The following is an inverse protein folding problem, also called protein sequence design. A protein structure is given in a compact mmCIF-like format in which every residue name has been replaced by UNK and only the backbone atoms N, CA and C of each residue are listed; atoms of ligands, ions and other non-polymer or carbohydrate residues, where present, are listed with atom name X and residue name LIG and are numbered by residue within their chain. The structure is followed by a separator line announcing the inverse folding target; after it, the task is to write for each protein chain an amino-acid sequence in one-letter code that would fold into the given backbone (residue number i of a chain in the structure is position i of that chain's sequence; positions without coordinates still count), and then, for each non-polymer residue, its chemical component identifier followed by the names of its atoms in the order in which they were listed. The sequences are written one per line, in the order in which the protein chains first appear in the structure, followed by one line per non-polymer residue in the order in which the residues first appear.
data_IF_340597614060
#
_entry.id   IF_340597614060
#
_cell.length_a   1.000
_cell.length_b   1.000
_cell.length_c   1.000
_cell.angle_alpha   90.00
_cell.angle_beta   90.00
_cell.angle_gamma   90.00
#
_symmetry.space_group_name_H-M   'P 1'
#
loop_
_entity.id
_entity.type
_entity.pdbx_description
1 polymer ?
#
# COMPACT_ATOMS: atom_id res chain seq x y z
N UNK A 1 0.07 -26.74 12.91
CA UNK A 1 -0.34 -27.32 11.60
C UNK A 1 0.86 -28.19 10.57
N UNK A 2 0.54 -29.05 10.55
CA UNK A 2 1.58 -29.91 9.08
C UNK A 2 1.51 -29.61 8.32
N UNK A 3 2.96 -29.09 7.19
CA UNK A 3 3.22 -28.94 6.16
C UNK A 3 3.41 -29.75 4.97
N UNK A 4 2.42 -29.92 4.36
CA UNK A 4 2.12 -31.14 3.21
C UNK A 4 2.73 -30.48 1.76
N UNK A 5 2.45 -29.33 1.44
CA UNK A 5 2.54 -28.65 0.31
C UNK A 5 4.79 -28.77 -0.03
N UNK A 6 4.92 -29.19 -1.66
CA UNK A 6 5.87 -28.55 -1.69
C UNK A 6 6.20 -27.40 -2.93
N UNK A 7 7.19 -26.88 -2.37
CA UNK A 7 7.60 -25.48 -3.57
C UNK A 7 8.97 -25.69 -4.32
N UNK A 8 9.13 -26.24 -5.57
CA UNK A 8 10.63 -26.85 -6.01
C UNK A 8 11.05 -25.40 -6.93
N UNK A 9 12.04 -25.47 -6.79
CA UNK A 9 13.05 -23.95 -7.23
C UNK A 9 14.18 -24.54 -7.86
N UNK A 10 14.66 -24.29 -9.20
CA UNK A 10 15.83 -24.99 -9.39
C UNK A 10 16.98 -23.35 -9.10
N UNK A 11 18.33 -24.07 -8.64
CA UNK A 11 18.80 -22.63 -8.11
C UNK A 11 20.61 -23.11 -9.00
N UNK A 12 21.15 -21.72 -9.73
CA UNK A 12 22.15 -22.68 -10.05
C UNK A 12 23.19 -22.26 -8.80
N UNK A 13 24.56 -23.07 -8.59
CA UNK A 13 25.47 -23.90 -7.35
C UNK A 13 25.80 -22.41 -6.71
N UNK A 14 26.06 -20.90 -8.02
CA UNK A 14 26.80 -19.40 -6.36
C UNK A 14 25.25 -19.42 -6.05
N UNK A 15 24.26 -19.58 -6.55
CA UNK A 15 22.95 -19.16 -5.98
C UNK A 15 22.76 -19.67 -4.40
N UNK A 16 23.08 -20.92 -4.63
CA UNK A 16 22.43 -22.04 -3.88
C UNK A 16 23.30 -21.71 -2.24
N UNK A 17 24.92 -21.65 -2.78
CA UNK A 17 25.67 -21.15 -1.55
C UNK A 17 25.59 -20.06 -0.99
N UNK A 18 25.01 -18.83 -1.99
CA UNK A 18 24.80 -17.64 -1.50
C UNK A 18 23.54 -17.89 -0.16
N UNK A 19 22.71 -18.60 -0.39
CA UNK A 19 21.49 -18.89 0.22
C UNK A 19 21.64 -19.20 1.45
N UNK A 20 22.12 -20.48 1.37
CA UNK A 20 22.88 -21.23 2.41
C UNK A 20 23.98 -20.12 3.45
N UNK A 21 24.77 -19.45 3.23
CA UNK A 21 25.52 -18.84 3.92
C UNK A 21 24.73 -17.62 4.39
N UNK A 22 23.89 -17.31 4.05
CA UNK A 22 22.74 -15.89 4.49
C UNK A 22 21.74 -16.65 5.58
N UNK A 23 21.45 -17.93 5.01
CA UNK A 23 20.91 -18.48 6.47
C UNK A 23 21.72 -19.02 7.67
N UNK A 24 22.94 -19.44 7.08
CA UNK A 24 23.72 -20.06 8.37
C UNK A 24 24.42 -18.31 9.10
N UNK A 25 24.38 -17.29 8.52
CA UNK A 25 24.81 -16.06 9.36
C UNK A 25 23.04 -16.05 10.25
N UNK A 26 21.98 -16.41 9.53
CA UNK A 26 20.47 -15.76 10.25
C UNK A 26 20.81 -16.84 11.21
N UNK A 27 21.61 -18.08 11.79
CA UNK A 27 21.56 -19.23 12.59
C UNK A 27 19.88 -20.22 12.08
N UNK A 28 19.50 -19.80 10.78
CA UNK A 28 18.06 -20.39 10.67
C UNK A 28 18.76 -22.29 10.31
N UNK A 29 17.90 -22.72 9.55
CA UNK A 29 17.86 -23.64 8.16
C UNK A 29 17.65 -23.25 7.10
N UNK A 30 17.61 -23.52 6.19
CA UNK A 30 17.38 -23.02 4.54
C UNK A 30 15.99 -22.43 4.54
N UNK A 31 15.42 -23.83 4.41
CA UNK A 31 13.87 -23.93 4.74
C UNK A 31 13.24 -23.07 5.45
N UNK A 32 13.61 -22.39 6.86
CA UNK A 32 13.51 -21.84 7.25
C UNK A 32 13.29 -20.31 7.04
N UNK A 33 14.59 -20.03 6.55
CA UNK A 33 14.91 -18.98 5.80
C UNK A 33 14.53 -18.58 4.58
N UNK A 34 14.11 -19.29 3.69
CA UNK A 34 13.63 -19.20 2.82
C UNK A 34 12.10 -18.89 3.00
N UNK A 35 11.33 -19.60 4.02
CA UNK A 35 10.07 -19.34 4.22
C UNK A 35 9.83 -18.05 5.09
N UNK A 36 10.96 -17.49 6.16
CA UNK A 36 10.85 -16.35 6.60
C UNK A 36 10.65 -14.86 5.67
N UNK A 37 12.05 -15.30 4.57
CA UNK A 37 12.30 -14.26 3.60
C UNK A 37 11.11 -14.06 3.09
N UNK A 38 10.50 -14.69 2.25
CA UNK A 38 9.74 -15.13 1.48
C UNK A 38 8.37 -14.41 2.09
N UNK A 39 7.87 -14.74 3.18
CA UNK A 39 7.02 -14.23 3.75
C UNK A 39 6.71 -12.65 4.46
N UNK A 40 8.30 -12.12 4.99
CA UNK A 40 8.46 -10.85 4.67
C UNK A 40 8.51 -9.71 3.46
N UNK A 41 9.21 -10.74 2.10
CA UNK A 41 8.99 -9.61 1.39
C UNK A 41 7.93 -9.53 0.86
N UNK A 42 8.12 -7.94 0.42
CA UNK A 42 7.08 -7.03 0.07
C UNK A 42 7.14 -7.21 -1.36
N UNK A 43 5.65 -8.00 -1.94
CA UNK A 43 5.70 -7.80 -3.30
C UNK A 43 5.78 -6.81 -3.80
N UNK A 44 6.01 -6.41 -4.94
CA UNK A 44 6.69 -5.00 -5.34
C UNK A 44 5.10 -4.48 -5.93
N UNK A 45 4.87 -3.49 -5.13
CA UNK A 45 3.64 -3.08 -5.79
C UNK A 45 3.07 -2.62 -7.19
N UNK A 46 2.39 -3.20 -7.33
CA UNK A 46 1.73 -3.66 -9.12
C UNK A 46 1.36 -2.09 -9.28
N UNK A 47 1.78 -2.10 -10.84
CA UNK A 47 1.76 -0.70 -11.49
C UNK A 47 0.24 0.52 -10.76
N UNK A 48 -0.64 -0.65 -10.59
CA UNK A 48 -2.10 -0.19 -10.54
C UNK A 48 -2.19 0.34 -8.85
N UNK A 49 -1.38 -0.50 -7.76
CA UNK A 49 -0.90 -0.04 -6.90
C UNK A 49 -0.59 0.98 -6.55
N UNK A 50 0.79 1.37 -7.02
CA UNK A 50 1.61 2.15 -7.36
C UNK A 50 0.65 3.36 -7.53
N UNK A 51 0.17 3.42 -8.50
CA UNK A 51 -0.95 4.56 -9.14
C UNK A 51 -2.17 5.22 -8.39
N UNK A 52 -2.79 3.97 -7.69
CA UNK A 52 -3.94 4.30 -7.16
C UNK A 52 -3.08 5.20 -5.40
N UNK A 53 -1.73 4.59 -5.23
CA UNK A 53 -1.22 5.63 -3.78
C UNK A 53 -0.97 7.12 -4.24
N UNK A 54 -0.36 7.31 -5.42
CA UNK A 54 -0.32 8.61 -6.02
C UNK A 54 -1.33 9.10 -6.29
N UNK A 55 -2.80 8.48 -6.50
CA UNK A 55 -4.04 9.34 -6.24
C UNK A 55 -4.32 9.86 -4.79
N UNK A 56 -4.29 9.13 -3.68
CA UNK A 56 -4.56 9.57 -2.45
C UNK A 56 -3.90 10.15 -1.99
N UNK A 57 -1.85 10.17 -2.67
CA UNK A 57 -1.43 11.26 -2.25
C UNK A 57 -1.74 12.46 -2.65
N UNK A 58 -2.04 12.48 -3.53
CA UNK A 58 -2.76 14.11 -4.43
C UNK A 58 -4.13 14.35 -4.00
N UNK A 59 -5.01 13.77 -3.24
CA UNK A 59 -5.79 13.67 -2.53
C UNK A 59 -5.53 14.24 -1.16
N UNK A 60 -5.10 13.69 -0.29
CA UNK A 60 -4.19 14.34 0.86
C UNK A 60 -3.43 15.30 0.67
N UNK A 61 -3.04 15.91 -0.46
CA UNK A 61 -2.14 16.90 -0.63
C UNK A 61 -3.33 18.39 -0.70
N UNK A 62 -4.47 17.81 -1.31
CA UNK A 62 -5.28 19.23 -1.66
C UNK A 62 -5.95 19.31 -0.34
N UNK A 63 -6.58 18.11 0.29
CA UNK A 63 -7.58 18.30 2.05
C UNK A 63 -6.23 19.49 2.44
N UNK A 64 -4.75 19.06 2.82
CA UNK A 64 -3.50 19.74 3.77
C UNK A 64 -3.59 21.13 3.11
N UNK A 65 -3.80 21.51 1.77
CA UNK A 65 -4.06 23.02 1.26
C UNK A 65 -5.35 23.49 1.96
N UNK A 66 -6.55 23.01 1.51
CA UNK A 66 -7.66 23.41 2.25
C UNK A 66 -7.42 23.55 3.53
N UNK A 67 -7.06 22.90 4.22
CA UNK A 67 -7.25 23.08 5.98
C UNK A 67 -6.29 24.12 6.21
N UNK A 68 -5.02 24.23 5.52
CA UNK A 68 -3.80 25.92 5.75
C UNK A 68 -4.77 26.44 5.31
N UNK A 69 -5.38 26.78 4.66
CA UNK A 69 -6.56 27.88 3.92
C UNK A 69 -7.31 28.27 4.77
N UNK A 70 -8.57 27.46 5.05
CA UNK A 70 -9.13 27.70 5.98
C UNK A 70 -8.15 27.78 7.37
N UNK A 71 -7.34 27.24 7.91
CA UNK A 71 -7.11 27.53 9.02
C UNK A 71 -5.91 29.03 9.23
N UNK A 72 -5.80 29.61 8.14
CA UNK A 72 -5.24 31.08 7.56
C UNK A 72 -6.09 31.52 7.37
N UNK A 73 -7.02 31.69 7.32
CA UNK A 73 -8.12 32.98 6.77
C UNK A 73 -9.65 32.48 7.80
N UNK A 74 -9.75 32.58 8.88
CA UNK A 74 -10.77 32.18 10.04
C UNK A 74 -11.80 32.86 9.67
N UNK A 75 -12.76 33.45 8.62
CA UNK A 75 -13.56 33.76 8.04
C UNK A 75 -14.63 32.61 8.49
N UNK A 76 -15.45 32.95 9.66
CA UNK A 76 -16.62 31.37 9.64
C UNK A 76 -17.34 31.49 8.67
N UNK A 77 -17.65 32.06 7.75
CA UNK A 77 -18.63 32.02 6.79
C UNK A 77 -18.02 31.19 5.71
N UNK A 78 -16.97 31.40 5.39
CA UNK A 78 -16.68 30.84 4.44
C UNK A 78 -16.12 29.23 4.24
N UNK A 79 -15.06 29.40 5.96
CA UNK A 79 -15.35 27.78 6.35
C UNK A 79 -16.51 26.53 6.18
N UNK A 80 -17.81 27.15 6.48
CA UNK A 80 -19.15 26.81 6.24
C UNK A 80 -19.59 26.21 4.67
N UNK A 81 -18.76 27.50 4.00
CA UNK A 81 -19.40 26.89 2.68
C UNK A 81 -18.32 25.93 2.04
N UNK A 82 -16.94 26.15 2.35
CA UNK A 82 -16.28 25.06 1.82
C UNK A 82 -16.52 23.57 2.20
N UNK A 83 -17.16 23.67 3.29
CA UNK A 83 -17.26 22.09 3.89
C UNK A 83 -18.40 21.96 3.46
N UNK A 84 -19.46 22.61 3.12
CA UNK A 84 -20.76 22.12 2.20
C UNK A 84 -20.23 21.54 0.90
N UNK A 85 -19.56 22.45 0.52
CA UNK A 85 -18.84 21.86 -1.15
C UNK A 85 -18.27 20.58 -0.53
N UNK A 86 -17.50 20.44 -0.04
CA UNK A 86 -16.57 19.19 0.14
C UNK A 86 -17.56 18.19 0.28
N UNK A 87 -18.53 18.13 1.27
CA UNK A 87 -19.65 17.10 1.67
C UNK A 87 -20.57 16.92 0.06
N UNK A 88 -20.86 18.04 -0.64
CA UNK A 88 -22.01 17.37 -2.21
C UNK A 88 -20.71 17.00 -3.09
N UNK A 89 -19.41 17.11 -2.85
CA UNK A 89 -17.93 16.27 -3.70
C UNK A 89 -18.46 14.94 -3.13
N UNK A 90 -17.96 14.44 -1.90
CA UNK A 90 -18.39 13.50 -0.94
C UNK A 90 -19.36 12.65 -1.32
N UNK A 91 -20.34 13.04 -1.38
CA UNK A 91 -21.81 12.68 -2.04
C UNK A 91 -22.27 12.07 -3.22
N UNK A 92 -21.57 12.56 -4.31
CA UNK A 92 -21.34 12.55 -5.57
C UNK A 92 -20.49 11.49 -5.69
N UNK A 93 -19.02 11.49 -5.45
CA UNK A 93 -18.34 10.17 -5.35
C UNK A 93 -18.58 8.91 -4.83
N UNK A 94 -19.05 8.64 -3.80
CA UNK A 94 -20.01 7.52 -3.11
C UNK A 94 -21.01 6.79 -3.85
N UNK A 95 -21.80 7.96 -4.53
CA UNK A 95 -23.05 7.46 -5.11
C UNK A 95 -22.82 7.01 -6.42
N UNK A 96 -21.45 6.94 -7.42
CA UNK A 96 -20.48 6.89 -8.40
C UNK A 96 -20.23 5.43 -7.74
N UNK A 97 -19.86 5.04 -6.93
CA UNK A 97 -19.17 3.76 -6.74
C UNK A 97 -20.76 2.28 -6.83
N UNK A 98 -21.88 3.02 -6.27
CA UNK A 98 -22.85 1.92 -6.44
C UNK A 98 -22.85 1.15 -8.14
N UNK A 99 -22.26 2.14 -9.23
CA UNK A 99 -22.38 1.94 -10.56
C UNK A 99 -21.53 1.21 -11.37
N UNK A 100 -20.83 -0.11 -11.16
CA UNK A 100 -20.08 -0.52 -11.48
C UNK A 100 -20.42 -2.06 -11.50
N UNK A 101 -21.80 -1.83 -11.72
CA UNK A 101 -21.92 -3.62 -12.10
C UNK A 101 -22.28 -4.03 -13.68
N UNK A 102 -21.20 -4.77 -14.04
CA UNK A 102 -21.09 -5.82 -15.52
C UNK A 102 -20.02 -5.03 -16.46
#
# INVERSE_FOLDING_TARGET
MKRTAMIKVRVSESEKTEIEHKAQLAGLTLSDFIRRTVARSRTRQTQAEREHLRLLARAGNNLNQLARWANTYKSDIEAVRLLVALESLRRVLVAGEGGQCT
#
